data_IF_611107245622
#
_entry.id   IF_611107245622
#
_cell.length_a   1.000
_cell.length_b   1.000
_cell.length_c   1.000
_cell.angle_alpha   90.00
_cell.angle_beta   90.00
_cell.angle_gamma   90.00
#
_symmetry.space_group_name_H-M   'P 1'
#
loop_
_entity.id
_entity.type
_entity.pdbx_description
1 polymer ?
#
# COMPACT_ATOMS: atom_id res chain seq x y z
N UNK A 1 -24.16 47.48 -3.22
CA UNK A 1 -24.83 46.45 -2.86
C UNK A 1 -23.37 46.18 -1.66
N UNK A 2 -23.92 46.08 -0.60
CA UNK A 2 -24.70 46.16 0.26
C UNK A 2 -25.71 44.74 -0.21
N UNK A 3 -26.23 44.03 1.50
CA UNK A 3 -25.67 44.49 2.84
C UNK A 3 -24.70 43.53 3.59
N UNK A 4 -24.61 43.41 5.08
CA UNK A 4 -24.74 44.23 6.23
C UNK A 4 -25.87 44.00 7.22
N UNK A 5 -25.68 43.09 7.64
CA UNK A 5 -26.68 42.85 9.00
C UNK A 5 -25.86 42.25 10.20
N UNK A 6 -26.36 42.56 11.43
CA UNK A 6 -26.01 42.30 12.60
C UNK A 6 -26.77 42.53 13.93
N UNK A 7 -27.39 41.49 15.08
CA UNK A 7 -27.98 41.52 16.09
C UNK A 7 -27.12 41.30 17.02
N UNK A 8 -26.05 41.81 17.66
CA UNK A 8 -26.71 42.59 19.04
C UNK A 8 -27.05 41.76 20.26
N UNK A 9 -26.31 42.55 21.22
CA UNK A 9 -26.34 42.01 22.87
C UNK A 9 -27.63 42.80 23.15
N UNK A 10 -27.85 42.09 24.43
CA UNK A 10 -28.85 42.39 25.25
C UNK A 10 -28.44 42.51 26.77
N UNK A 11 -28.56 43.89 28.02
CA UNK A 11 -28.34 43.60 29.05
C UNK A 11 -28.75 45.59 29.44
N UNK A 12 -28.95 45.54 30.55
CA UNK A 12 -28.84 45.26 31.74
C UNK A 12 -30.67 45.81 32.82
N UNK A 13 -31.54 45.09 33.34
CA UNK A 13 -31.89 45.74 34.72
C UNK A 13 -32.45 44.81 35.33
N UNK A 14 -33.07 44.71 36.53
CA UNK A 14 -33.38 46.21 37.34
C UNK A 14 -32.97 45.82 39.00
N UNK A 15 -32.97 46.81 39.69
CA UNK A 15 -32.96 46.98 40.88
C UNK A 15 -33.81 46.55 42.19
N UNK A 16 -33.12 46.60 43.90
CA UNK A 16 -34.02 45.45 45.15
C UNK A 16 -35.07 45.62 45.40
N UNK A 17 -35.21 45.80 46.41
CA UNK A 17 -35.94 46.01 47.64
C UNK A 17 -35.58 46.00 48.89
N UNK A 18 -35.23 46.87 49.94
CA UNK A 18 -34.70 46.71 51.33
C UNK A 18 -36.25 48.13 51.60
N UNK A 19 -35.55 48.20 53.41
CA UNK A 19 -35.96 47.17 54.16
C UNK A 19 -36.85 47.74 55.36
N UNK A 20 -37.81 47.01 56.38
CA UNK A 20 -38.65 47.22 57.30
C UNK A 20 -38.54 46.95 58.69
N UNK A 21 -38.26 48.07 59.51
CA UNK A 21 -38.07 47.56 61.37
C UNK A 21 -39.52 48.59 61.71
N UNK A 22 -40.26 48.07 62.38
CA UNK A 22 -41.14 48.94 63.61
C UNK A 22 -41.49 47.69 64.33
N UNK A 23 -41.89 48.20 66.10
CA UNK A 23 -41.65 49.83 66.75
C UNK A 23 -41.86 48.88 68.23
N UNK A 24 -41.61 50.34 69.01
CA UNK A 24 -41.50 50.63 70.16
C UNK A 24 -42.52 51.19 70.72
N UNK A 25 -43.20 52.28 71.78
CA UNK A 25 -42.98 51.53 72.74
C UNK A 25 -44.65 50.80 73.23
N UNK A 26 -45.43 51.77 74.19
CA UNK A 26 -45.42 52.88 75.30
C UNK A 26 -45.22 52.71 76.49
N UNK A 27 -45.51 53.38 77.76
CA UNK A 27 -45.05 53.50 78.80
C UNK A 27 -46.52 53.41 79.97
N UNK A 28 -46.64 53.14 81.32
CA UNK A 28 -47.11 53.72 82.39
C UNK A 28 -48.63 53.39 81.93
N UNK A 29 -49.67 53.81 83.04
CA UNK A 29 -49.44 54.44 84.58
C UNK A 29 -49.42 53.41 86.46
N UNK A 30 -49.07 54.14 86.84
CA UNK A 30 -48.77 53.65 88.38
C UNK A 30 -50.33 54.51 88.92
N UNK A 31 -50.81 54.59 90.43
CA UNK A 31 -50.37 53.87 91.13
C UNK A 31 -52.33 53.11 91.87
N UNK A 32 -51.92 52.14 92.80
CA UNK A 32 -52.57 52.37 94.04
C UNK A 32 -52.33 51.64 95.23
N UNK A 33 -52.12 51.89 96.23
CA UNK A 33 -52.02 51.08 97.48
C UNK A 33 -53.01 51.15 98.67
N UNK A 34 -53.23 50.21 98.96
CA UNK A 34 -54.56 49.85 99.64
C UNK A 34 -54.23 49.15 100.30
N UNK A 35 -54.81 48.39 102.09
CA UNK A 35 -55.01 47.52 102.47
C UNK A 35 -55.66 46.67 103.40
N UNK A 36 -54.91 45.27 103.47
CA UNK A 36 -55.75 43.74 104.22
C UNK A 36 -57.34 43.69 103.98
N UNK A 37 -57.06 42.97 103.25
CA UNK A 37 -58.16 41.85 103.11
C UNK A 37 -57.50 40.55 103.05
N UNK A 38 -57.73 39.79 104.11
CA UNK A 38 -57.17 38.33 104.38
C UNK A 38 -57.95 36.97 103.29
N UNK A 39 -57.82 37.37 101.99
CA UNK A 39 -57.83 36.48 101.21
C UNK A 39 -56.63 35.25 101.09
N UNK A 40 -57.39 34.33 100.69
CA UNK A 40 -56.39 32.90 101.13
C UNK A 40 -54.74 33.14 100.83
N UNK A 41 -53.94 32.60 101.85
CA UNK A 41 -52.89 32.42 102.15
C UNK A 41 -52.45 31.53 101.08
N UNK A 42 -52.63 30.07 100.70
CA UNK A 42 -52.67 28.78 100.02
C UNK A 42 -53.11 29.78 98.30
N UNK A 43 -53.38 30.93 98.24
CA UNK A 43 -53.71 31.07 96.87
C UNK A 43 -52.18 32.20 96.60
N UNK A 44 -52.10 32.80 97.48
CA UNK A 44 -50.93 33.38 97.47
C UNK A 44 -49.31 32.83 97.64
N UNK A 45 -49.76 31.44 97.79
CA UNK A 45 -48.53 30.64 97.87
C UNK A 45 -48.39 30.06 96.66
N UNK A 46 -49.68 29.49 96.02
CA UNK A 46 -49.72 28.98 94.88
C UNK A 46 -49.46 29.94 93.48
N UNK A 47 -49.92 31.06 93.89
CA UNK A 47 -49.27 31.93 92.47
C UNK A 47 -47.73 32.42 92.87
N UNK A 48 -47.18 32.23 93.93
CA UNK A 48 -45.64 32.13 93.91
C UNK A 48 -45.09 30.64 93.17
N UNK A 49 -45.83 29.80 94.18
CA UNK A 49 -45.15 28.45 93.16
C UNK A 49 -45.28 28.89 91.40
N UNK A 50 -46.46 29.39 90.95
CA UNK A 50 -46.31 30.01 89.42
C UNK A 50 -45.65 30.90 88.64
N UNK A 51 -44.83 31.91 89.72
CA UNK A 51 -44.43 32.63 89.28
C UNK A 51 -42.49 32.28 89.35
N UNK A 52 -42.61 31.67 90.25
CA UNK A 52 -41.25 31.34 90.29
C UNK A 52 -41.10 29.63 89.17
N UNK A 53 -42.08 29.42 88.69
CA UNK A 53 -41.86 27.83 87.89
C UNK A 53 -41.67 29.09 86.73
N UNK A 54 -41.45 29.82 86.06
CA UNK A 54 -42.03 30.58 84.97
C UNK A 54 -40.20 30.78 84.26
N UNK A 55 -40.36 30.36 82.98
CA UNK A 55 -38.92 30.11 82.30
C UNK A 55 -37.72 31.60 82.72
N UNK A 56 -38.36 32.76 82.46
CA UNK A 56 -37.85 34.02 82.57
C UNK A 56 -37.34 34.34 84.30
N UNK A 57 -38.36 33.79 85.02
CA UNK A 57 -38.05 33.82 86.51
C UNK A 57 -36.81 33.05 86.87
N UNK A 58 -36.91 32.38 86.57
CA UNK A 58 -36.25 30.79 86.79
C UNK A 58 -34.39 31.12 87.12
N UNK A 59 -34.14 32.21 85.36
CA UNK A 59 -32.58 32.25 85.80
C UNK A 59 -32.40 33.92 86.33
N UNK A 60 -33.23 34.46 86.83
CA UNK A 60 -33.15 35.70 87.81
C UNK A 60 -32.47 35.24 88.92
N UNK A 61 -31.90 35.85 89.46
CA UNK A 61 -31.21 35.77 90.71
C UNK A 61 -32.07 35.52 92.41
N UNK A 62 -31.45 34.36 92.75
CA UNK A 62 -32.76 34.39 94.40
C UNK A 62 -32.85 35.23 95.16
N UNK A 63 -31.62 36.61 95.38
CA UNK A 63 -31.88 37.75 96.12
C UNK A 63 -32.88 38.38 95.41
N UNK A 64 -33.46 38.83 94.13
CA UNK A 64 -34.46 39.68 93.30
C UNK A 64 -35.57 38.31 93.81
N UNK A 65 -35.92 36.96 93.42
CA UNK A 65 -36.67 36.43 93.37
C UNK A 65 -37.36 36.98 95.07
N UNK A 66 -36.36 37.13 95.99
CA UNK A 66 -36.72 37.03 97.72
C UNK A 66 -37.60 38.61 97.71
N UNK A 67 -36.51 39.39 97.42
CA UNK A 67 -37.27 40.74 97.64
C UNK A 67 -38.35 41.33 96.54
N UNK A 68 -38.67 40.52 95.85
CA UNK A 68 -40.42 40.11 94.99
C UNK A 68 -41.25 39.82 95.59
N UNK A 69 -41.06 38.67 96.37
CA UNK A 69 -41.68 37.91 97.12
C UNK A 69 -42.11 38.62 98.91
N UNK A 70 -41.82 39.43 99.39
CA UNK A 70 -41.43 40.04 100.23
C UNK A 70 -42.20 41.17 100.21
N UNK A 71 -42.09 41.58 98.87
CA UNK A 71 -42.89 42.69 98.41
C UNK A 71 -44.61 42.37 98.17
N UNK A 72 -44.93 41.37 97.93
CA UNK A 72 -45.95 40.58 97.76
C UNK A 72 -46.56 39.78 99.00
N UNK A 73 -46.03 39.79 99.98
CA UNK A 73 -46.21 39.87 101.36
C UNK A 73 -46.29 38.15 102.21
N UNK A 74 -45.75 37.63 101.04
CA UNK A 74 -45.35 36.27 101.65
C UNK A 74 -43.87 36.71 102.91
N UNK A 75 -44.05 35.54 104.07
CA UNK A 75 -43.01 35.80 105.11
C UNK A 75 -41.66 35.16 104.96
N UNK A 76 -40.51 35.45 105.39
CA UNK A 76 -39.15 34.62 105.20
C UNK A 76 -39.27 33.40 104.82
N UNK A 77 -39.62 32.28 106.23
CA UNK A 77 -39.75 31.04 106.17
C UNK A 77 -40.61 30.52 105.13
N UNK A 78 -40.96 31.02 104.62
CA UNK A 78 -42.16 30.72 103.36
C UNK A 78 -41.65 30.42 102.56
N UNK A 79 -40.89 31.94 101.74
CA UNK A 79 -40.04 31.71 100.73
C UNK A 79 -39.18 31.69 100.58
N UNK A 80 -38.20 30.78 101.76
CA UNK A 80 -37.34 29.93 102.13
C UNK A 80 -37.70 28.94 101.50
N UNK A 81 -38.63 28.14 102.06
CA UNK A 81 -39.36 26.71 101.85
C UNK A 81 -40.01 26.27 100.09
N UNK A 82 -40.37 27.89 99.62
CA UNK A 82 -40.68 27.63 98.29
C UNK A 82 -39.26 27.41 97.63
N UNK A 83 -38.13 28.22 97.88
CA UNK A 83 -36.85 28.44 97.15
C UNK A 83 -36.42 26.77 97.14
N UNK A 84 -36.63 26.11 98.35
CA UNK A 84 -36.15 24.79 98.49
C UNK A 84 -37.25 24.05 97.42
N UNK A 85 -38.30 24.39 97.36
CA UNK A 85 -39.08 22.98 96.43
C UNK A 85 -38.88 23.54 95.48
N UNK A 86 -38.09 24.22 95.07
CA UNK A 86 -37.31 24.14 93.30
C UNK A 86 -36.24 23.36 92.91
N UNK A 87 -36.47 22.82 92.11
CA UNK A 87 -35.40 21.45 91.25
C UNK A 87 -34.36 22.84 90.78
N UNK A 88 -32.99 22.00 90.98
CA UNK A 88 -32.31 22.78 90.69
C UNK A 88 -31.79 22.50 89.02
N UNK A 89 -31.43 24.02 88.87
CA UNK A 89 -31.55 24.31 86.79
C UNK A 89 -30.13 23.12 86.57
N UNK A 90 -30.93 22.85 85.92
CA UNK A 90 -30.20 21.33 84.86
C UNK A 90 -29.08 22.34 84.04
N UNK A 91 -27.99 22.03 84.02
CA UNK A 91 -27.16 22.99 82.72
C UNK A 91 -27.81 23.13 81.19
N UNK A 92 -27.15 24.12 80.52
CA UNK A 92 -27.83 23.90 78.94
C UNK A 92 -26.73 22.67 78.84
N UNK A 93 -27.21 21.80 77.95
CA UNK A 93 -26.55 21.20 77.18
C UNK A 93 -25.50 21.58 76.05
N UNK A 94 -24.47 22.02 76.57
CA UNK A 94 -23.33 22.32 75.80
C UNK A 94 -22.27 21.24 74.88
N UNK A 95 -23.06 20.64 73.75
CA UNK A 95 -22.97 19.84 72.99
C UNK A 95 -21.67 20.68 72.38
N UNK A 96 -20.27 20.48 71.80
CA UNK A 96 -19.08 21.07 71.24
C UNK A 96 -19.51 21.23 69.85
N UNK A 97 -19.66 22.32 69.10
CA UNK A 97 -20.10 22.71 67.80
C UNK A 97 -19.52 21.78 66.52
N UNK A 98 -19.88 21.44 66.18
CA UNK A 98 -19.27 20.53 65.04
C UNK A 98 -18.65 21.34 64.30
N UNK A 99 -17.33 20.29 63.37
CA UNK A 99 -16.31 21.47 63.09
C UNK A 99 -16.76 21.82 61.37
N UNK A 100 -16.98 22.96 61.12
CA UNK A 100 -17.06 23.17 59.78
C UNK A 100 -17.05 22.02 58.33
N UNK A 101 -17.90 21.51 57.31
CA UNK A 101 -17.30 20.68 56.42
C UNK A 101 -16.31 20.45 55.66
N UNK A 102 -15.52 19.82 55.15
CA UNK A 102 -14.30 20.19 54.06
C UNK A 102 -14.93 19.90 52.96
N UNK A 103 -16.23 19.27 52.49
CA UNK A 103 -16.79 19.33 51.57
C UNK A 103 -16.52 20.17 50.22
N UNK A 104 -16.54 21.87 50.65
CA UNK A 104 -16.04 22.50 49.50
C UNK A 104 -14.80 22.42 48.86
N UNK A 105 -14.03 22.41 50.15
CA UNK A 105 -12.51 22.10 49.25
C UNK A 105 -12.06 20.97 48.96
N UNK A 106 -13.18 19.77 48.91
CA UNK A 106 -12.93 18.81 48.26
C UNK A 106 -13.24 18.42 46.52
N UNK A 107 -14.95 19.66 46.75
CA UNK A 107 -15.25 19.76 45.46
C UNK A 107 -14.37 20.71 44.65
N UNK A 108 -13.44 21.82 44.80
CA UNK A 108 -12.51 22.74 44.37
C UNK A 108 -10.95 21.60 44.30
N UNK A 109 -10.67 20.60 45.07
CA UNK A 109 -9.69 19.74 44.92
C UNK A 109 -10.23 18.52 43.35
N UNK A 110 -11.73 18.23 43.49
CA UNK A 110 -11.81 17.49 42.02
C UNK A 110 -12.19 18.24 41.21
N UNK A 111 -12.71 19.93 41.25
CA UNK A 111 -13.07 20.42 40.00
C UNK A 111 -11.95 20.95 39.29
N UNK A 112 -10.73 21.28 39.98
CA UNK A 112 -8.91 21.68 39.63
C UNK A 112 -8.88 20.15 38.79
N UNK A 113 -8.28 19.10 39.46
CA UNK A 113 -8.01 17.90 38.46
C UNK A 113 -9.27 17.61 37.37
N UNK A 114 -10.21 17.63 37.21
CA UNK A 114 -11.06 17.77 35.89
C UNK A 114 -10.44 19.03 35.10
N UNK A 115 -10.68 20.08 35.39
CA UNK A 115 -9.68 20.76 34.55
C UNK A 115 -8.76 20.49 34.07
N UNK A 116 -7.79 20.16 34.71
CA UNK A 116 -6.39 19.77 34.20
C UNK A 116 -6.55 18.45 33.15
N UNK A 117 -7.65 17.38 32.98
CA UNK A 117 -7.82 16.45 32.40
C UNK A 117 -8.61 17.15 30.87
N UNK A 118 -9.48 17.45 31.20
CA UNK A 118 -10.28 18.60 29.93
C UNK A 118 -9.04 19.36 29.25
N UNK A 119 -8.58 19.74 30.30
CA UNK A 119 -7.35 21.54 29.00
C UNK A 119 -6.06 20.13 28.13
N UNK A 120 -5.43 19.28 29.44
CA UNK A 120 -4.91 18.88 28.57
C UNK A 120 -5.49 17.64 27.29
N UNK A 121 -6.63 17.10 27.66
CA UNK A 121 -7.24 16.59 26.25
C UNK A 121 -7.46 17.48 25.38
N UNK A 122 -7.98 18.81 25.80
CA UNK A 122 -8.21 19.89 24.43
C UNK A 122 -6.97 20.23 24.12
N UNK A 123 -5.74 20.33 24.77
CA UNK A 123 -4.33 20.68 24.19
C UNK A 123 -4.16 19.09 23.05
N UNK A 124 -4.16 18.20 23.38
CA UNK A 124 -3.58 17.28 22.83
C UNK A 124 -4.77 17.09 21.58
N UNK A 125 -6.29 17.23 21.31
CA UNK A 125 -7.33 17.41 20.62
C UNK A 125 -6.60 18.29 19.22
N UNK A 126 -6.31 19.41 19.97
CA UNK A 126 -5.68 20.87 18.94
C UNK A 126 -4.27 20.39 18.13
N UNK A 127 -3.44 20.13 18.71
CA UNK A 127 -2.01 19.42 18.36
C UNK A 127 -2.22 18.63 17.40
N UNK A 128 -3.37 17.44 17.28
CA UNK A 128 -4.29 16.15 16.26
C UNK A 128 -4.29 16.99 15.28
N UNK A 129 -5.31 17.63 14.85
CA UNK A 129 -6.42 18.57 13.85
C UNK A 129 -5.30 19.60 13.43
N UNK A 130 -4.34 20.19 14.20
CA UNK A 130 -3.53 21.37 13.99
C UNK A 130 -2.60 21.26 13.16
N UNK A 131 -1.92 20.22 13.59
CA UNK A 131 -0.32 19.56 12.64
C UNK A 131 -0.53 18.52 12.55
N UNK A 132 -1.03 17.21 12.94
CA UNK A 132 -0.71 15.61 12.61
C UNK A 132 -1.88 15.84 11.44
N UNK A 133 -3.01 15.77 11.74
CA UNK A 133 -4.09 15.56 10.36
C UNK A 133 -3.60 16.04 9.25
N UNK A 134 -3.20 17.02 9.02
CA UNK A 134 -2.66 18.45 7.88
C UNK A 134 -1.67 17.31 7.20
N UNK A 135 -0.81 16.43 7.82
CA UNK A 135 0.50 15.85 7.27
C UNK A 135 0.44 14.92 6.84
N UNK A 136 -0.51 13.81 7.50
CA UNK A 136 -1.17 12.81 7.24
C UNK A 136 -1.66 13.13 5.79
N UNK A 137 -2.63 13.96 5.44
CA UNK A 137 -3.41 14.31 4.47
C UNK A 137 -2.33 14.20 3.29
N UNK A 138 -1.67 15.30 3.51
CA UNK A 138 -0.57 15.40 2.57
C UNK A 138 -0.15 14.57 1.52
N UNK A 139 0.33 14.20 2.78
CA UNK A 139 1.51 12.68 2.43
C UNK A 139 0.64 11.54 1.79
N UNK A 140 -1.01 11.40 2.52
CA UNK A 140 -1.81 9.85 1.58
C UNK A 140 -2.10 11.05 0.17
N UNK A 141 -2.38 12.33 0.00
CA UNK A 141 -2.64 12.77 -1.27
C UNK A 141 -1.36 12.69 -2.00
N UNK A 142 0.03 12.92 -1.56
CA UNK A 142 0.90 12.81 -2.70
C UNK A 142 1.33 10.75 -2.93
N UNK A 143 1.46 10.69 -2.24
CA UNK A 143 0.93 8.76 -2.73
C UNK A 143 -0.07 8.32 -3.51
N UNK A 144 -1.06 8.84 -3.04
CA UNK A 144 -2.33 8.52 -4.25
C UNK A 144 -2.10 8.78 -5.38
N UNK A 145 -1.45 10.45 -5.79
CA UNK A 145 -1.28 11.16 -7.06
C UNK A 145 -0.40 10.49 -7.55
N UNK A 146 0.85 10.29 -7.02
CA UNK A 146 1.66 9.13 -7.47
C UNK A 146 1.36 7.81 -7.84
N UNK A 147 0.67 7.26 -7.29
CA UNK A 147 -0.14 6.13 -7.72
C UNK A 147 -0.64 5.99 -8.66
N UNK A 148 -1.80 7.28 -9.00
CA UNK A 148 -2.94 7.53 -9.62
C UNK A 148 -2.50 7.88 -11.44
N UNK A 149 -0.87 8.54 -11.19
CA UNK A 149 0.30 8.99 -12.09
C UNK A 149 0.79 7.81 -12.80
N UNK A 150 1.14 6.16 -11.89
CA UNK A 150 1.56 5.48 -12.10
C UNK A 150 0.81 4.63 -13.19
N UNK A 151 -0.73 4.49 -12.60
CA UNK A 151 -0.98 3.56 -13.47
C UNK A 151 -1.72 4.26 -14.66
N UNK A 152 -2.12 5.81 -14.95
CA UNK A 152 -1.96 6.27 -16.11
C UNK A 152 -1.33 6.02 -17.22
N UNK A 153 -0.02 6.24 -16.93
CA UNK A 153 1.81 5.90 -17.11
C UNK A 153 1.17 4.50 -17.73
N UNK A 154 0.65 3.12 -17.00
CA UNK A 154 0.46 1.97 -17.44
C UNK A 154 -0.20 2.36 -18.80
N UNK A 155 -1.60 2.72 -18.34
CA UNK A 155 -2.91 2.48 -19.51
C UNK A 155 -2.70 2.97 -20.61
N UNK A 156 -1.71 4.80 -21.10
CA UNK A 156 -1.11 4.96 -21.85
C UNK A 156 -0.32 3.88 -22.51
N UNK A 157 0.42 3.06 -21.95
CA UNK A 157 1.87 2.60 -22.62
C UNK A 157 1.12 1.21 -23.03
N UNK A 158 0.27 0.94 -22.45
CA UNK A 158 -0.85 -0.17 -23.18
C UNK A 158 -1.81 -0.52 -24.13
N UNK A 159 -2.91 1.11 -24.22
CA UNK A 159 -2.86 1.71 -25.50
C UNK A 159 -2.17 1.80 -26.75
N UNK A 160 -0.84 2.32 -26.64
CA UNK A 160 -0.14 2.30 -27.55
C UNK A 160 0.81 1.46 -28.17
N UNK A 161 0.85 0.29 -26.83
CA UNK A 161 1.31 -0.88 -27.11
C UNK A 161 0.51 -1.60 -28.53
N UNK A 162 -0.98 -1.79 -28.08
CA UNK A 162 -1.92 -1.65 -28.71
C UNK A 162 -2.03 -1.74 -30.12
N UNK A 163 -2.27 -0.06 -30.01
CA UNK A 163 -2.21 0.80 -31.29
C UNK A 163 -0.70 0.45 -32.48
N UNK A 164 0.35 -0.01 -31.76
CA UNK A 164 1.65 -0.42 -32.39
C UNK A 164 1.66 -1.94 -33.01
N UNK A 165 1.00 -2.63 -31.98
CA UNK A 165 0.68 -3.86 -32.71
C UNK A 165 -0.61 -4.26 -33.82
N UNK A 166 -1.46 -3.07 -34.03
CA UNK A 166 -2.56 -3.31 -34.91
C UNK A 166 -1.98 -2.35 -36.39
N UNK A 167 -1.01 -1.56 -36.58
CA UNK A 167 -0.40 -0.86 -37.39
C UNK A 167 1.20 -1.95 -37.49
N UNK A 168 1.39 -2.59 -36.98
CA UNK A 168 2.46 -3.78 -36.75
C UNK A 168 1.31 -5.15 -37.57
N UNK A 169 0.41 -5.20 -37.32
CA UNK A 169 -0.48 -6.45 -37.91
C UNK A 169 -1.01 -5.92 -39.49
N UNK A 170 -0.86 -5.05 -39.50
CA UNK A 170 -1.28 -4.27 -40.74
C UNK A 170 0.15 -4.05 -41.82
N UNK A 171 0.99 -3.39 -41.50
CA UNK A 171 2.55 -3.67 -41.92
C UNK A 171 2.93 -4.99 -42.65
N UNK A 172 2.79 -5.97 -41.62
CA UNK A 172 3.22 -7.08 -41.98
C UNK A 172 2.28 -8.11 -42.47
N UNK A 173 1.29 -7.60 -42.98
CA UNK A 173 0.04 -7.93 -44.34
C UNK A 173 1.02 -8.18 -45.34
N UNK A 174 0.92 -7.02 -45.65
CA UNK A 174 1.54 -6.52 -47.38
C UNK A 174 3.23 -7.66 -47.30
N UNK A 175 4.27 -7.83 -46.29
CA UNK A 175 5.31 -8.23 -46.47
C UNK A 175 5.16 -9.94 -46.64
N UNK A 176 5.57 -10.26 -47.86
CA UNK A 176 5.69 -11.61 -48.02
C UNK A 176 6.36 -12.63 -46.68
N UNK A 177 4.77 -13.62 -45.96
CA UNK A 177 5.20 -14.00 -45.13
C UNK A 177 6.54 -15.18 -45.38
N UNK A 178 7.44 -15.07 -44.77
CA UNK A 178 8.70 -15.90 -44.90
C UNK A 178 7.94 -17.32 -44.06
N UNK A 179 7.93 -18.29 -45.46
CA UNK A 179 7.15 -19.87 -45.63
C UNK A 179 7.64 -20.18 -44.25
N UNK A 180 6.37 -20.83 -43.35
CA UNK A 180 7.53 -21.81 -42.23
C UNK A 180 7.68 -23.30 -43.01
N UNK A 181 8.82 -23.26 -44.08
CA UNK A 181 10.00 -24.00 -43.51
C UNK A 181 10.75 -24.51 -42.68
N UNK A 182 10.35 -24.03 -41.09
CA UNK A 182 10.52 -24.47 -40.31
C UNK A 182 9.55 -25.49 -40.00
N UNK A 183 10.25 -27.06 -40.17
CA UNK A 183 9.39 -28.38 -39.37
C UNK A 183 8.94 -28.15 -38.23
N UNK A 184 7.65 -28.82 -38.32
CA UNK A 184 7.28 -28.91 -36.61
C UNK A 184 8.56 -29.73 -35.96
N UNK A 185 8.27 -28.97 -34.44
CA UNK A 185 9.23 -29.56 -33.66
C UNK A 185 9.46 -30.79 -33.08
N UNK A 186 8.20 -31.64 -33.34
CA UNK A 186 8.19 -33.14 -32.92
C UNK A 186 8.91 -33.83 -34.18
N UNK A 187 8.85 -33.16 -35.42
CA UNK A 187 9.66 -34.16 -36.57
C UNK A 187 11.50 -33.32 -36.50
N UNK A 188 11.62 -32.01 -36.39
CA UNK A 188 12.57 -31.47 -36.21
C UNK A 188 13.64 -32.37 -35.45
N UNK A 189 13.65 -33.02 -34.60
CA UNK A 189 13.96 -34.36 -33.53
C UNK A 189 14.59 -35.59 -34.42
N UNK A 190 13.90 -36.45 -35.54
CA UNK A 190 14.66 -37.21 -36.18
C UNK A 190 15.40 -36.75 -37.00
N UNK A 191 16.69 -37.86 -37.32
CA UNK A 191 17.64 -37.42 -37.76
C UNK A 191 17.82 -38.58 -38.98
N UNK A 192 17.06 -40.37 -38.63
CA UNK A 192 16.50 -41.17 -39.83
C UNK A 192 15.13 -41.05 -39.96
N UNK A 193 15.16 -42.02 -41.21
CA UNK A 193 14.13 -42.27 -42.13
C UNK A 193 13.27 -43.12 -40.87
N UNK A 194 14.37 -44.11 -40.20
CA UNK A 194 13.00 -44.95 -39.44
C UNK A 194 12.70 -44.44 -38.22
N UNK A 195 13.34 -43.10 -37.36
CA UNK A 195 12.89 -42.34 -36.57
C UNK A 195 11.55 -42.13 -36.99
N UNK A 196 10.90 -41.67 -37.88
CA UNK A 196 9.97 -41.12 -38.44
C UNK A 196 8.97 -42.15 -38.58
N UNK A 197 9.45 -43.22 -38.96
CA UNK A 197 8.93 -44.90 -39.33
C UNK A 197 8.24 -44.81 -37.60
N UNK A 198 9.20 -45.05 -37.12
CA UNK A 198 9.02 -45.14 -35.07
C UNK A 198 7.70 -44.23 -34.53
N UNK A 199 7.89 -43.03 -35.08
CA UNK A 199 7.06 -41.83 -34.40
C UNK A 199 5.51 -42.24 -35.25
N UNK A 200 5.37 -42.14 -36.77
CA UNK A 200 4.40 -42.71 -37.41
C UNK A 200 3.70 -43.90 -36.74
N UNK A 201 4.05 -45.24 -36.67
CA UNK A 201 3.41 -46.11 -36.37
C UNK A 201 3.14 -46.40 -34.69
N UNK A 202 3.81 -45.02 -33.50
CA UNK A 202 3.39 -45.02 -32.33
C UNK A 202 1.90 -43.46 -32.09
N UNK A 203 2.07 -43.26 -33.65
CA UNK A 203 0.78 -42.17 -33.67
C UNK A 203 -0.43 -42.58 -34.07
N UNK A 204 -0.56 -43.69 -34.98
CA UNK A 204 -1.20 -45.04 -35.95
C UNK A 204 -2.83 -45.02 -35.12
N UNK A 205 -2.26 -45.13 -33.26
CA UNK A 205 -4.04 -45.18 -32.54
C UNK A 205 -4.50 -44.15 -32.47
N UNK A 206 -3.89 -42.73 -32.72
CA UNK A 206 -4.44 -41.96 -31.91
C UNK A 206 -5.51 -41.00 -32.96
N UNK A 207 -4.80 -40.71 -34.64
CA UNK A 207 -4.42 -39.80 -35.14
C UNK A 207 -4.73 -40.65 -36.55
N UNK A 208 -5.40 -40.74 -37.45
CA UNK A 208 -5.03 -41.23 -39.05
C UNK A 208 -4.90 -39.94 -40.01
N UNK A 209 -4.70 -38.88 -39.93
CA UNK A 209 -4.33 -37.75 -40.59
C UNK A 209 -3.28 -37.12 -40.24
N UNK A 210 -2.28 -37.08 -40.03
CA UNK A 210 -1.38 -36.67 -39.82
C UNK A 210 -0.25 -36.81 -41.05
N UNK A 211 -0.45 -36.12 -41.86
CA UNK A 211 0.48 -36.29 -43.17
C UNK A 211 1.86 -35.84 -42.36
N UNK A 212 2.94 -37.00 -42.81
CA UNK A 212 4.33 -36.37 -42.85
C UNK A 212 5.32 -35.75 -43.66
N UNK A 213 5.68 -34.19 -43.05
CA UNK A 213 6.22 -33.26 -43.68
C UNK A 213 7.18 -33.76 -44.45
N UNK A 214 6.76 -33.29 -46.15
CA UNK A 214 7.54 -33.94 -47.02
C UNK A 214 8.84 -33.47 -46.58
N UNK A 215 8.92 -32.18 -46.11
CA UNK A 215 10.78 -31.51 -45.86
C UNK A 215 11.85 -32.50 -44.91
N UNK A 216 10.70 -33.10 -43.93
CA UNK A 216 11.32 -34.05 -42.68
C UNK A 216 11.67 -35.65 -43.48
N UNK A 217 10.83 -35.99 -44.55
CA UNK A 217 11.23 -37.13 -45.31
C UNK A 217 12.68 -36.91 -46.06
N UNK A 218 12.46 -35.79 -46.96
CA UNK A 218 13.98 -35.47 -47.96
C UNK A 218 14.74 -35.44 -47.19
N UNK A 219 15.02 -34.57 -45.59
CA UNK A 219 15.91 -33.96 -44.69
C UNK A 219 16.56 -35.53 -44.43
N UNK A 220 15.85 -36.16 -43.83
CA UNK A 220 16.27 -37.14 -43.10
C UNK A 220 16.87 -38.56 -44.29
N UNK A 221 15.98 -38.97 -45.22
CA UNK A 221 16.75 -39.94 -46.16
C UNK A 221 18.27 -39.01 -47.01
N UNK A 222 17.89 -37.80 -47.22
CA UNK A 222 19.24 -36.81 -47.72
C UNK A 222 20.64 -36.99 -46.85
N UNK A 223 20.19 -37.13 -45.22
CA UNK A 223 21.09 -37.77 -44.42
C UNK A 223 21.65 -38.52 -44.27
N UNK A 224 20.77 -39.76 -44.21
CA UNK A 224 21.21 -41.42 -44.45
C UNK A 224 22.41 -41.51 -45.54
N UNK A 225 21.48 -41.21 -46.63
CA UNK A 225 22.54 -40.93 -47.70
C UNK A 225 23.79 -40.36 -47.94
N UNK A 226 23.95 -39.28 -47.19
CA UNK A 226 25.53 -38.62 -47.05
C UNK A 226 26.22 -38.88 -46.12
N UNK A 227 25.75 -39.78 -44.86
CA UNK A 227 26.83 -40.72 -43.97
C UNK A 227 26.99 -41.87 -44.51
N UNK A 228 26.63 -42.81 -45.79
CA UNK A 228 26.84 -43.53 -46.20
C UNK A 228 27.50 -43.68 -47.48
N UNK A 229 27.79 -42.41 -48.37
CA UNK A 229 28.06 -42.37 -49.64
C UNK A 229 29.54 -41.12 -49.66
N UNK A 230 29.38 -40.83 -48.32
CA UNK A 230 30.69 -39.85 -47.65
C UNK A 230 30.72 -38.77 -48.77
N UNK A 231 30.93 -38.08 -50.00
CA UNK A 231 30.67 -37.35 -51.16
C UNK A 231 29.85 -35.53 -50.27
N UNK A 232 28.86 -36.02 -49.59
CA UNK A 232 28.32 -34.51 -49.36
C UNK A 232 26.95 -34.13 -50.54
N UNK A 233 26.82 -35.05 -51.10
CA UNK A 233 25.94 -35.21 -52.61
C UNK A 233 25.03 -36.24 -52.51
N UNK A 234 24.04 -36.47 -52.75
CA UNK A 234 23.11 -37.42 -53.19
C UNK A 234 22.46 -37.33 -55.05
N UNK A 235 22.59 -38.06 -55.39
CA UNK A 235 21.83 -37.78 -57.29
C UNK A 235 20.38 -38.48 -57.02
N UNK A 236 19.81 -37.52 -57.69
CA UNK A 236 17.98 -37.37 -57.60
C UNK A 236 17.46 -39.13 -57.46
N UNK A 237 17.63 -39.90 -58.69
CA UNK A 237 17.62 -41.28 -58.60
C UNK A 237 17.94 -41.77 -56.94
N UNK A 238 19.07 -41.92 -56.96
CA UNK A 238 19.41 -42.10 -55.72
C UNK A 238 18.71 -42.32 -54.04
N UNK A 239 17.98 -40.91 -54.48
CA UNK A 239 17.31 -40.27 -52.86
C UNK A 239 15.87 -41.09 -52.88
N UNK A 240 15.19 -40.86 -54.10
CA UNK A 240 14.14 -41.77 -54.48
C UNK A 240 13.88 -43.12 -54.75
N UNK A 241 15.24 -44.22 -55.11
CA UNK A 241 15.14 -45.16 -54.88
C UNK A 241 15.54 -45.88 -53.08
N UNK A 242 15.92 -45.01 -51.91
CA UNK A 242 15.64 -45.28 -51.19
C UNK A 242 15.03 -44.70 -50.04
N UNK A 243 14.32 -43.89 -50.56
CA UNK A 243 12.93 -43.34 -50.03
C UNK A 243 11.91 -44.43 -50.57
N UNK A 244 12.01 -44.81 -51.42
CA UNK A 244 10.90 -46.00 -52.14
C UNK A 244 11.39 -47.54 -51.02
N UNK A 245 12.40 -47.97 -50.93
CA UNK A 245 13.05 -49.12 -50.65
C UNK A 245 12.83 -49.24 -48.83
N UNK A 246 12.55 -47.91 -47.94
CA UNK A 246 12.04 -47.86 -46.89
C UNK A 246 10.56 -47.35 -46.34
N UNK A 247 10.03 -46.55 -47.58
CA UNK A 247 8.69 -46.43 -47.19
C UNK A 247 7.25 -47.42 -48.15
N UNK A 248 6.91 -48.01 -47.49
CA UNK A 248 6.01 -48.68 -48.12
C UNK A 248 4.94 -48.23 -48.87
N UNK A 249 4.22 -47.10 -48.59
CA UNK A 249 3.18 -46.15 -48.91
C UNK A 249 4.06 -45.24 -50.16
N UNK A 250 4.77 -45.06 -50.47
CA UNK A 250 5.89 -44.86 -52.04
C UNK A 250 5.54 -45.94 -53.12
N UNK A 251 5.22 -47.11 -52.68
CA UNK A 251 5.18 -47.71 -53.49
C UNK A 251 3.65 -48.41 -54.31
N UNK A 252 3.71 -47.30 -55.28
CA UNK A 252 2.29 -47.73 -55.67
C UNK A 252 1.51 -46.48 -56.80
N UNK A 253 0.53 -46.29 -56.76
CA UNK A 253 0.07 -45.18 -57.94
C UNK A 253 -0.15 -43.82 -57.14
N UNK A 254 -0.72 -43.90 -55.88
CA UNK A 254 -0.84 -42.89 -54.89
C UNK A 254 0.76 -42.57 -54.65
N UNK A 255 1.69 -43.68 -54.94
CA UNK A 255 3.42 -42.92 -54.45
C UNK A 255 3.90 -42.11 -55.48
N UNK A 256 3.42 -42.45 -56.80
CA UNK A 256 3.54 -41.33 -57.90
C UNK A 256 2.72 -40.17 -57.82
N UNK A 257 1.98 -39.91 -56.90
CA UNK A 257 1.55 -38.59 -56.15
C UNK A 257 2.24 -37.81 -55.28
N UNK A 258 2.80 -38.77 -54.31
CA UNK A 258 3.40 -38.66 -53.48
C UNK A 258 5.05 -37.88 -53.66
N UNK A 259 5.65 -38.60 -54.76
CA UNK A 259 6.72 -38.37 -55.81
C UNK A 259 7.07 -37.25 -56.40
N UNK A 260 5.58 -36.25 -57.04
CA UNK A 260 5.50 -35.24 -57.28
C UNK A 260 5.20 -34.26 -56.25
N UNK A 261 4.34 -34.55 -55.22
CA UNK A 261 4.67 -33.73 -53.98
C UNK A 261 6.01 -33.36 -53.10
N UNK A 262 6.82 -34.65 -53.18
CA UNK A 262 8.26 -34.77 -53.09
C UNK A 262 9.52 -33.92 -54.03
N UNK A 263 9.01 -33.82 -55.61
CA UNK A 263 9.91 -33.08 -56.31
C UNK A 263 9.30 -31.57 -55.99
N UNK A 264 7.96 -31.55 -56.19
CA UNK A 264 7.78 -29.95 -55.89
C UNK A 264 8.81 -29.01 -54.61
N UNK A 265 8.49 -29.89 -53.37
CA UNK A 265 8.76 -29.77 -52.35
C UNK A 265 10.54 -29.24 -52.53
N UNK A 266 11.22 -30.45 -52.98
CA UNK A 266 12.84 -30.54 -53.10
C UNK A 266 13.03 -29.13 -54.01
N UNK A 267 12.33 -29.24 -54.85
CA UNK A 267 12.61 -27.61 -56.08
C UNK A 267 11.96 -26.46 -55.77
N UNK A 268 10.88 -25.99 -54.47
CA UNK A 268 10.40 -24.97 -53.91
C UNK A 268 10.93 -24.37 -52.79
N UNK A 269 11.40 -25.09 -51.92
CA UNK A 269 11.53 -24.98 -50.68
C UNK A 269 13.49 -24.61 -50.48
N UNK A 270 13.45 -23.44 -49.57
CA UNK A 270 15.12 -22.98 -49.61
C UNK A 270 15.64 -23.49 -48.97
N UNK A 271 15.61 -24.67 -48.25
CA UNK A 271 16.56 -25.70 -47.51
C UNK A 271 17.44 -26.43 -48.41
N UNK A 272 16.79 -26.75 -49.59
CA UNK A 272 17.68 -27.92 -50.53
C UNK A 272 18.28 -26.92 -51.55
N UNK A 273 19.59 -27.10 -51.52
CA UNK A 273 20.58 -26.89 -52.39
C UNK A 273 20.54 -28.18 -53.66
N UNK A 274 20.16 -27.93 -55.24
CA UNK A 274 20.70 -28.63 -56.25
C UNK A 274 21.86 -28.09 -57.01
N UNK A 275 22.96 -28.96 -57.08
CA UNK A 275 24.63 -28.58 -58.15
C UNK A 275 24.66 -29.43 -58.88
N UNK A 276 24.95 -28.96 -60.25
CA UNK A 276 25.63 -29.54 -61.53
C UNK A 276 26.72 -30.87 -60.97
N UNK A 277 26.63 -31.90 -61.64
CA UNK A 277 27.41 -32.70 -61.35
C UNK A 277 29.02 -32.11 -61.79
N UNK A 278 30.15 -32.09 -61.08
CA UNK A 278 31.38 -31.92 -61.12
C UNK A 278 31.98 -32.31 -62.55
N UNK A 279 32.32 -31.72 -63.78
CA UNK A 279 32.59 -31.99 -65.27
C UNK A 279 32.19 -32.10 -65.76
N UNK A 280 31.34 -30.92 -65.96
CA UNK A 280 30.99 -30.43 -67.30
C UNK A 280 31.09 -28.96 -67.29
N UNK A 281 32.02 -29.23 -68.26
CA UNK A 281 32.63 -27.84 -68.42
C UNK A 281 31.53 -26.94 -69.00
N UNK A 282 31.84 -25.53 -68.65
CA UNK A 282 30.30 -24.57 -68.29
C UNK A 282 30.49 -23.83 -70.22
N UNK A 283 31.54 -24.56 -71.16
CA UNK A 283 31.81 -23.89 -72.12
C UNK A 283 31.21 -24.33 -73.60
N UNK A 284 30.29 -25.20 -73.29
CA UNK A 284 29.64 -25.67 -74.81
C UNK A 284 28.18 -25.36 -74.60
N UNK A 285 27.60 -24.37 -75.97
CA UNK A 285 26.53 -23.96 -76.12
C UNK A 285 25.44 -25.25 -75.26
N UNK A 286 23.91 -25.08 -74.93
CA UNK A 286 23.51 -25.69 -73.78
C UNK A 286 22.59 -26.41 -75.07
N UNK A 287 22.54 -27.79 -75.60
CA UNK A 287 21.11 -28.24 -75.63
C UNK A 287 20.51 -28.68 -73.91
N UNK A 288 19.29 -28.54 -74.02
CA UNK A 288 18.58 -29.07 -72.16
C UNK A 288 18.66 -30.19 -72.08
N UNK A 289 20.18 -30.68 -71.28
CA UNK A 289 20.02 -32.03 -70.54
C UNK A 289 19.08 -32.48 -69.72
N UNK A 290 18.75 -33.62 -70.06
CA UNK A 290 17.43 -34.15 -68.92
C UNK A 290 18.05 -34.07 -67.75
N UNK A 291 17.00 -34.21 -66.77
CA UNK A 291 16.92 -33.45 -65.32
C UNK A 291 17.80 -34.50 -64.47
N UNK A 292 17.97 -35.84 -64.93
CA UNK A 292 18.54 -37.31 -64.23
C UNK A 292 19.39 -37.02 -63.48
N UNK A 293 20.24 -35.57 -63.59
CA UNK A 293 21.28 -35.92 -62.60
C UNK A 293 21.61 -34.59 -61.60
N UNK A 294 20.67 -34.15 -60.82
CA UNK A 294 20.63 -32.77 -59.82
C UNK A 294 21.44 -33.69 -58.64
N UNK A 295 22.32 -32.65 -58.21
CA UNK A 295 23.07 -33.47 -56.62
C UNK A 295 22.69 -32.79 -55.81
N UNK A 296 21.73 -32.87 -55.12
CA UNK A 296 21.09 -32.36 -53.97
C UNK A 296 22.01 -32.52 -52.53
N UNK A 297 21.72 -30.97 -52.04
CA UNK A 297 22.32 -30.87 -50.85
C UNK A 297 21.49 -30.37 -49.60
N UNK A 298 21.26 -31.11 -48.28
CA UNK A 298 20.39 -30.72 -47.02
C UNK A 298 21.17 -29.05 -46.95
N UNK A 299 20.96 -27.93 -46.70
CA UNK A 299 21.63 -26.74 -45.73
C UNK A 299 20.94 -26.63 -45.11
N UNK A 300 21.28 -27.10 -43.65
CA UNK A 300 21.11 -27.07 -42.01
C UNK A 300 20.42 -25.44 -42.10
N UNK A 301 19.44 -25.04 -41.68
CA UNK A 301 19.28 -23.92 -41.61
C UNK A 301 20.18 -23.22 -40.45
N UNK A 302 20.87 -22.49 -40.91
CA UNK A 302 22.03 -21.60 -39.73
C UNK A 302 21.21 -21.15 -38.76
N UNK A 303 21.40 -21.48 -37.58
CA UNK A 303 20.79 -21.22 -36.37
C UNK A 303 20.74 -19.71 -36.37
N UNK A 304 20.19 -18.95 -36.14
CA UNK A 304 19.48 -17.69 -36.17
C UNK A 304 20.40 -16.89 -35.38
N UNK A 305 21.83 -16.23 -35.60
CA UNK A 305 22.74 -15.59 -34.99
C UNK A 305 22.32 -14.62 -34.18
N UNK A 306 22.38 -14.98 -33.01
CA UNK A 306 21.08 -14.37 -31.70
C UNK A 306 20.87 -12.86 -31.83
N UNK A 307 19.80 -12.44 -32.07
CA UNK A 307 19.92 -10.74 -32.14
C UNK A 307 20.29 -10.55 -30.91
N UNK A 308 21.01 -9.20 -30.76
CA UNK A 308 21.65 -8.59 -29.47
C UNK A 308 20.45 -8.23 -28.79
N UNK A 309 19.26 -8.04 -28.88
CA UNK A 309 18.03 -7.06 -28.65
C UNK A 309 17.63 -8.59 -27.54
N UNK A 310 17.52 -9.86 -27.94
CA UNK A 310 16.78 -11.17 -27.74
C UNK A 310 17.31 -11.54 -26.26
N UNK A 311 18.70 -11.07 -25.89
CA UNK A 311 19.39 -11.21 -24.62
C UNK A 311 18.98 -10.54 -23.30
N UNK A 312 18.33 -9.02 -23.59
CA UNK A 312 18.09 -8.11 -22.82
C UNK A 312 16.33 -8.85 -22.99
N UNK A 313 15.90 -9.25 -23.79
CA UNK A 313 14.37 -9.38 -23.11
C UNK A 313 13.99 -10.72 -23.00
N UNK A 314 15.04 -11.74 -22.71
CA UNK A 314 15.21 -12.94 -21.91
C UNK A 314 15.17 -12.59 -20.83
N UNK A 315 16.36 -12.00 -20.28
CA UNK A 315 16.86 -11.34 -19.38
C UNK A 315 15.79 -10.90 -18.27
N UNK A 316 15.09 -9.80 -19.33
CA UNK A 316 13.49 -9.11 -18.60
C UNK A 316 12.60 -10.60 -18.20
N UNK A 317 11.68 -11.54 -19.67
CA UNK A 317 11.06 -12.63 -19.35
C UNK A 317 10.88 -13.41 -18.21
N UNK A 318 12.92 -13.37 -17.89
CA UNK A 318 12.86 -14.07 -16.79
C UNK A 318 13.03 -13.47 -15.57
N UNK A 319 12.88 -12.24 -15.23
CA UNK A 319 12.71 -11.56 -14.40
C UNK A 319 11.41 -10.97 -13.93
N UNK A 320 10.68 -11.23 -14.86
CA UNK A 320 9.37 -10.70 -14.31
C UNK A 320 8.66 -11.81 -13.56
N UNK A 321 8.06 -11.78 -12.32
CA UNK A 321 7.09 -12.43 -11.78
C UNK A 321 5.97 -13.72 -12.42
N UNK A 322 6.60 -14.47 -12.54
CA UNK A 322 5.93 -15.17 -13.62
C UNK A 322 4.71 -16.39 -12.69
N UNK A 323 3.82 -15.82 -12.42
CA UNK A 323 2.64 -16.42 -11.73
C UNK A 323 1.99 -17.86 -10.93
N UNK A 324 3.27 -18.59 -12.03
CA UNK A 324 3.31 -20.07 -12.08
C UNK A 324 4.71 -20.49 -10.86
N UNK A 325 5.56 -19.99 -10.65
CA UNK A 325 6.64 -20.22 -9.86
C UNK A 325 6.70 -19.99 -8.19
N UNK A 326 6.33 -20.98 -7.87
CA UNK A 326 5.73 -21.07 -6.46
C UNK A 326 7.27 -20.83 -6.21
N UNK A 327 7.16 -20.46 -4.90
CA UNK A 327 8.38 -20.25 -3.65
C UNK A 327 9.38 -21.29 -3.30
N UNK A 328 10.59 -21.31 -4.10
CA UNK A 328 11.87 -22.42 -3.09
C UNK A 328 11.39 -21.49 -1.54
N UNK A 329 11.02 -22.51 -0.63
CA UNK A 329 10.91 -22.24 0.57
C UNK A 329 12.44 -21.36 1.33
N UNK A 330 12.31 -20.74 2.09
CA UNK A 330 13.02 -19.55 2.87
C UNK A 330 14.04 -20.16 3.17
N UNK A 331 15.34 -20.73 2.36
CA UNK A 331 16.48 -21.34 3.09
C UNK A 331 17.52 -20.44 3.94
N UNK A 332 17.39 -20.30 5.00
CA UNK A 332 17.90 -19.12 6.06
C UNK A 332 19.43 -18.73 6.00
N UNK A 333 19.54 -17.87 5.32
CA UNK A 333 20.95 -17.07 4.90
C UNK A 333 20.60 -15.83 5.49
N UNK A 334 21.41 -15.40 6.47
CA UNK A 334 20.80 -13.77 7.51
C UNK A 334 21.93 -12.75 6.80
N UNK A 335 21.64 -11.54 7.08
CA UNK A 335 22.15 -10.65 7.14
C UNK A 335 22.42 -9.97 5.72
N UNK A 336 22.17 -10.91 4.48
CA UNK A 336 22.28 -9.71 3.19
C UNK A 336 20.58 -9.55 2.88
N UNK A 337 20.14 -8.10 2.64
CA UNK A 337 18.83 -7.88 2.37
C UNK A 337 18.67 -7.33 0.84
N UNK A 338 18.27 -8.82 0.38
CA UNK A 338 17.71 -9.44 -1.01
C UNK A 338 16.96 -7.82 -1.50
N UNK A 339 16.86 -7.61 -2.79
CA UNK A 339 16.30 -6.48 -3.38
C UNK A 339 14.75 -7.52 -3.96
N UNK A 340 13.67 -6.69 -3.26
CA UNK A 340 12.19 -6.89 -3.65
C UNK A 340 12.43 -7.55 -5.09
N UNK A 341 10.90 -8.45 -5.20
CA UNK A 341 10.98 -9.07 -7.06
C UNK A 341 11.00 -8.01 -8.01
N UNK A 342 9.71 -6.57 -7.12
CA UNK A 342 9.57 -5.37 -7.88
C UNK A 342 10.82 -4.55 -8.10
N UNK A 343 11.97 -4.44 -7.35
CA UNK A 343 12.89 -4.10 -7.53
C UNK A 343 13.82 -4.05 -8.56
N UNK A 344 14.09 -5.90 -8.82
CA UNK A 344 15.00 -6.58 -9.49
C UNK A 344 14.16 -5.66 -10.79
N UNK A 345 12.74 -6.44 -11.43
CA UNK A 345 12.06 -5.87 -12.31
C UNK A 345 12.29 -4.75 -13.02
N UNK A 346 12.20 -3.93 -12.22
CA UNK A 346 12.86 -2.03 -12.21
C UNK A 346 14.24 -2.09 -12.61
N UNK A 347 14.99 -2.64 -12.18
CA UNK A 347 16.71 -2.55 -12.35
C UNK A 347 16.62 -3.17 -14.02
N UNK A 348 16.04 -4.30 -14.50
CA UNK A 348 15.87 -5.07 -15.64
C UNK A 348 15.03 -4.20 -17.02
N UNK A 349 14.13 -3.88 -16.51
CA UNK A 349 13.35 -2.66 -17.29
C UNK A 349 14.59 -1.31 -17.57
N UNK A 350 14.89 -0.96 -16.74
CA UNK A 350 15.93 0.29 -16.57
C UNK A 350 17.08 -0.32 -17.10
N UNK A 351 17.92 -1.44 -17.46
CA UNK A 351 18.74 -1.94 -18.15
C UNK A 351 18.41 -1.80 -19.70
N UNK A 352 17.19 -2.62 -19.94
CA UNK A 352 16.28 -2.64 -21.55
C UNK A 352 15.88 -1.51 -22.03
N UNK A 353 15.42 -0.53 -21.23
CA UNK A 353 15.58 0.87 -21.48
C UNK A 353 16.95 1.52 -22.29
N UNK A 354 17.50 1.32 -21.40
CA UNK A 354 18.75 1.63 -21.44
C UNK A 354 19.62 0.99 -22.76
N UNK A 355 19.46 0.06 -23.04
CA UNK A 355 20.02 -0.56 -24.21
C UNK A 355 19.40 -0.09 -25.84
N UNK A 356 17.63 -0.08 -25.43
CA UNK A 356 17.10 0.48 -26.47
C UNK A 356 17.69 1.73 -27.13
N UNK A 357 17.87 3.11 -25.74
CA UNK A 357 17.60 3.95 -25.85
C UNK A 357 19.49 4.37 -26.91
N UNK A 358 20.81 3.13 -26.45
CA UNK A 358 21.79 3.34 -26.68
C UNK A 358 21.63 2.79 -28.09
N UNK A 359 20.84 1.63 -28.72
CA UNK A 359 20.64 1.45 -30.13
C UNK A 359 19.96 2.01 -30.81
N UNK A 360 19.15 2.83 -30.24
CA UNK A 360 18.77 3.89 -30.85
C UNK A 360 19.43 5.24 -31.68
N UNK A 361 20.01 5.63 -30.69
CA UNK A 361 21.23 6.48 -30.84
C UNK A 361 22.23 6.33 -31.69
N UNK A 362 23.15 4.79 -31.40
CA UNK A 362 23.99 4.25 -32.26
C UNK A 362 23.58 4.40 -33.82
N UNK A 363 22.19 3.52 -34.11
CA UNK A 363 21.47 4.03 -35.28
C UNK A 363 21.80 5.41 -36.14
N UNK A 364 21.35 6.29 -35.28
CA UNK A 364 21.25 7.69 -35.64
C UNK A 364 22.50 7.96 -36.09
N UNK A 365 23.63 7.46 -35.29
CA UNK A 365 24.97 8.08 -35.46
C UNK A 365 25.77 6.82 -36.53
N UNK A 366 25.16 5.95 -36.86
CA UNK A 366 25.74 5.28 -38.14
C UNK A 366 25.30 5.15 -39.08
N UNK A 367 23.69 5.70 -39.70
CA UNK A 367 23.25 6.13 -40.96
C UNK A 367 23.57 7.67 -41.69
N UNK A 368 25.01 7.99 -40.44
CA UNK A 368 24.93 9.85 -40.97
C UNK A 368 26.84 9.57 -41.53
N UNK A 369 27.04 8.69 -41.78
CA UNK A 369 28.36 8.14 -42.61
C UNK A 369 28.29 9.09 -43.92
N UNK A 370 27.57 10.32 -44.40
CA UNK A 370 28.23 10.85 -45.89
C UNK A 370 29.52 11.31 -45.62
N UNK A 371 30.21 10.44 -46.94
CA UNK A 371 31.24 11.05 -47.55
C UNK A 371 31.86 12.21 -47.77
N UNK A 372 31.69 13.38 -47.19
CA UNK A 372 31.18 14.52 -47.57
C UNK A 372 31.72 15.89 -47.05
N UNK A 373 32.96 16.77 -47.45
CA UNK A 373 33.20 18.01 -46.59
C UNK A 373 32.21 18.66 -47.12
N UNK A 374 31.09 19.71 -46.20
CA UNK A 374 30.53 20.59 -46.42
C UNK A 374 29.97 21.22 -45.66
N UNK A 375 30.07 22.68 -45.15
CA UNK A 375 29.72 23.35 -43.94
C UNK A 375 28.15 23.77 -44.52
N UNK A 376 26.82 23.19 -43.77
CA UNK A 376 25.75 23.77 -42.99
C UNK A 376 24.98 23.43 -42.00
N UNK A 377 24.96 24.49 -41.38
CA UNK A 377 24.19 24.37 -39.98
C UNK A 377 22.91 23.86 -40.08
N UNK A 378 22.23 22.74 -40.30
CA UNK A 378 20.90 22.48 -40.45
C UNK A 378 19.95 22.25 -39.02
N UNK A 379 18.82 22.51 -39.18
CA UNK A 379 17.70 23.43 -37.64
C UNK A 379 17.73 21.69 -36.96
N UNK A 380 17.83 20.65 -37.35
CA UNK A 380 17.65 19.96 -36.65
C UNK A 380 18.95 19.03 -35.70
N UNK A 381 20.10 19.99 -35.94
CA UNK A 381 21.01 19.85 -34.61
C UNK A 381 20.66 20.41 -33.90
N UNK A 382 20.04 21.97 -33.91
CA UNK A 382 19.27 22.27 -32.56
C UNK A 382 18.59 21.75 -31.56
N UNK A 383 17.67 21.40 -32.69
CA UNK A 383 16.60 19.87 -30.94
C UNK A 383 17.59 19.18 -30.73
N UNK A 384 18.34 18.63 -31.66
CA UNK A 384 19.49 17.60 -30.90
C UNK A 384 20.24 17.95 -29.65
N UNK A 385 20.69 18.98 -29.55
CA UNK A 385 21.99 19.70 -28.56
C UNK A 385 20.84 20.60 -27.99
N UNK A 386 19.55 20.40 -27.63
CA UNK A 386 18.72 21.18 -26.77
C UNK A 386 18.16 19.47 -25.98
N UNK A 387 17.83 18.58 -26.65
CA UNK A 387 17.83 17.23 -25.94
C UNK A 387 19.18 16.30 -25.40
N UNK A 388 20.35 17.25 -25.84
CA UNK A 388 21.55 16.56 -25.42
C UNK A 388 21.92 17.38 -24.20
N UNK A 389 21.08 18.43 -24.20
CA UNK A 389 21.26 19.56 -22.92
C UNK A 389 19.83 18.56 -21.66
N UNK A 390 18.77 18.72 -22.41
CA UNK A 390 18.07 17.92 -21.76
C UNK A 390 18.65 16.44 -20.63
N UNK A 391 18.73 15.70 -21.56
CA UNK A 391 19.81 14.17 -21.09
C UNK A 391 20.27 14.45 -20.49
N UNK A 392 21.40 15.94 -20.16
CA UNK A 392 22.67 15.65 -19.28
C UNK A 392 22.10 16.01 -17.94
N UNK A 393 20.78 16.82 -17.78
CA UNK A 393 20.11 17.50 -16.79
C UNK A 393 19.36 16.52 -16.02
N UNK A 394 18.28 15.91 -16.88
CA UNK A 394 17.76 14.17 -16.04
C UNK A 394 19.01 13.67 -15.60
N UNK A 395 20.01 13.22 -16.48
CA UNK A 395 20.72 12.06 -16.18
C UNK A 395 21.86 12.72 -14.52
N UNK A 396 21.89 13.70 -14.99
CA UNK A 396 22.31 14.84 -13.39
C UNK A 396 21.06 14.32 -12.39
N UNK A 397 19.82 14.88 -12.52
CA UNK A 397 18.79 14.74 -11.49
C UNK A 397 18.55 13.01 -11.19
N UNK A 398 18.67 12.23 -11.99
CA UNK A 398 18.89 10.91 -11.23
C UNK A 398 20.06 10.49 -11.22
N UNK A 399 20.89 10.86 -11.50
CA UNK A 399 22.18 10.48 -10.61
C UNK A 399 22.13 10.81 -9.36
N UNK A 400 22.19 12.17 -9.20
CA UNK A 400 21.74 12.83 -7.67
C UNK A 400 21.41 12.30 -6.85
N UNK A 401 19.87 11.86 -7.51
CA UNK A 401 18.95 11.44 -6.50
C UNK A 401 19.20 10.01 -5.66
N UNK A 402 20.34 9.50 -6.48
CA UNK A 402 20.97 8.30 -5.66
C UNK A 402 22.12 8.76 -4.57
N UNK A 403 22.08 9.94 -4.92
CA UNK A 403 23.19 10.74 -3.28
C UNK A 403 22.37 11.28 -2.09
N UNK A 404 21.08 11.80 -1.96
CA UNK A 404 20.07 11.96 -1.10
C UNK A 404 19.35 10.96 -0.34
N UNK A 405 19.78 9.94 0.00
CA UNK A 405 19.20 8.87 1.01
C UNK A 405 20.54 9.17 1.74
N UNK A 406 20.57 9.75 2.96
CA UNK A 406 21.53 9.38 4.46
C UNK A 406 21.39 8.35 4.48
N UNK A 407 23.09 7.81 4.59
CA UNK A 407 23.09 5.98 5.12
C UNK A 407 22.74 6.21 6.35
N UNK A 408 21.93 5.02 6.72
CA UNK A 408 21.02 5.05 8.16
C UNK A 408 22.59 4.63 8.91
N UNK A 409 22.88 5.30 10.34
CA UNK A 409 23.92 5.05 11.24
C UNK A 409 23.78 3.72 11.44
N UNK A 410 24.41 2.65 11.47
CA UNK A 410 24.46 1.59 12.24
C UNK A 410 24.17 1.75 13.66
N UNK A 411 22.82 0.24 13.81
CA UNK A 411 22.41 0.49 14.91
C UNK A 411 23.40 0.32 16.11
N UNK A 412 24.13 0.66 17.19
CA UNK A 412 24.96 0.03 18.14
C UNK A 412 24.61 -1.08 18.59
N UNK A 413 24.90 -2.03 18.86
CA UNK A 413 24.74 -3.52 19.51
C UNK A 413 24.30 -3.17 20.99
N UNK A 414 22.99 -3.56 21.49
CA UNK A 414 23.32 -3.23 23.23
C UNK A 414 23.81 -4.32 24.07
N UNK A 415 25.09 -3.99 24.59
CA UNK A 415 25.63 -5.36 25.03
C UNK A 415 24.74 -6.02 26.21
N UNK A 416 24.38 -7.12 25.88
CA UNK A 416 24.27 -7.97 26.93
C UNK A 416 24.92 -8.17 28.03
N UNK A 417 25.08 -7.73 29.14
CA UNK A 417 25.69 -8.35 30.53
C UNK A 417 25.26 -9.62 30.95
N UNK A 418 26.37 -10.27 30.78
CA UNK A 418 26.22 -11.56 31.41
C UNK A 418 26.83 -11.88 32.81
N UNK A 419 26.28 -11.99 34.09
CA UNK A 419 26.77 -12.01 35.57
C UNK A 419 28.16 -13.21 35.53
N UNK A 420 29.15 -12.81 36.26
CA UNK A 420 29.88 -14.00 36.41
C UNK A 420 29.80 -14.87 37.18
N UNK A 421 30.14 -16.08 36.90
CA UNK A 421 29.92 -17.84 37.31
C UNK A 421 30.98 -17.77 38.45
N UNK A 422 30.47 -18.30 39.85
CA UNK A 422 30.93 -18.48 41.30
C UNK A 422 31.21 -19.60 41.33
N UNK A 423 32.58 -20.03 41.74
CA UNK A 423 33.14 -21.36 42.17
C UNK A 423 32.62 -21.11 43.70
#
# INVERSE_FOLDING_TARGET
MADNDSPATPAPDATPPAPQQPTEPPSGPAPTSLALTPVDRDDLLTHARSFLAAPHIRAQDNSAKRAFLVEKGLTTPEIDRLLNELPPAIPPRTYPRPPPSNLPNLLIGVSRIVSWFFGTSAVLVFIYYRYILPRLTHSYQARHSIQSHQTDLLSRLNSSLAAYKSVQAESFADLPRKQPDAEETDWATCQNLDDILAKVESRKEKERSTEVPDVTLLRCGLVELVEKEGDGKVDTEQLYSHLEKKIPWLQGAEGAEAQAKLWSTLTSSSVFSSSAPPGTDDSAPQEPTPPARLLWKYNAPAAPASMPILQPLEKLRDTLPSESKALPPATVAPFAPSPSPAQRTLQVLSDFTGYITTQTYALGVASFRPNSSGAGANPANAQEDELRREIRVLKGLVLNRRSFLPSRPPSVPVGVSTPPLST
#
